data_IF_803376586700
#
_entry.id   IF_803376586700
#
_cell.length_a   1.000
_cell.length_b   1.000
_cell.length_c   1.000
_cell.angle_alpha   90.00
_cell.angle_beta   90.00
_cell.angle_gamma   90.00
#
_symmetry.space_group_name_H-M   'P 1'
#
loop_
_entity.id
_entity.type
_entity.pdbx_description
1 polymer ?
#
# COMPACT_ATOMS: atom_id res chain seq x y z
N UNK A 1 -7.28 10.95 13.77
CA UNK A 1 -7.03 10.25 12.72
C UNK A 1 -7.71 8.58 12.93
N UNK A 2 -8.01 8.07 12.68
CA UNK A 2 -8.32 6.32 12.67
C UNK A 2 -7.51 6.00 11.61
N UNK A 3 -6.93 5.22 11.94
CA UNK A 3 -6.12 4.15 10.94
C UNK A 3 -6.34 2.87 11.05
N UNK A 4 -6.75 2.25 9.92
CA UNK A 4 -7.51 0.63 9.73
C UNK A 4 -6.52 -0.48 9.08
N UNK A 5 -5.82 -1.34 10.06
CA UNK A 5 -4.86 -2.40 9.73
C UNK A 5 -6.16 -3.33 8.83
N UNK A 6 -5.52 -4.00 7.71
CA UNK A 6 -6.28 -5.07 7.05
C UNK A 6 -5.36 -6.36 7.30
N UNK A 7 -5.97 -7.53 7.25
CA UNK A 7 -5.72 -8.75 7.00
C UNK A 7 -4.63 -9.35 5.67
N UNK A 8 -3.80 -9.25 5.84
CA UNK A 8 -2.43 -9.77 4.55
C UNK A 8 -3.22 -10.69 3.87
N UNK A 9 -3.06 -10.38 2.20
CA UNK A 9 -3.26 -11.15 1.22
C UNK A 9 -2.23 -12.00 1.40
N UNK A 10 -2.60 -13.09 1.11
CA UNK A 10 -1.59 -14.58 1.09
C UNK A 10 -1.38 -15.10 2.80
N UNK A 11 -2.47 -15.07 3.50
CA UNK A 11 -3.04 -15.46 4.78
C UNK A 11 -3.00 -17.02 4.52
N UNK A 12 -2.56 -18.23 5.30
CA UNK A 12 -2.61 -19.59 4.87
C UNK A 12 -3.78 -20.08 5.52
N UNK A 13 -4.13 -19.21 5.69
CA UNK A 13 -6.09 -19.49 6.45
C UNK A 13 -7.35 -18.67 5.52
N UNK A 14 -6.68 -18.37 5.00
CA UNK A 14 -8.11 -17.42 3.80
C UNK A 14 -7.65 -17.19 2.90
N UNK A 15 -8.45 -17.12 1.85
CA UNK A 15 -8.49 -17.21 0.28
C UNK A 15 -8.15 -15.46 0.09
N UNK A 16 -7.33 -14.81 -0.98
CA UNK A 16 -7.31 -13.87 -1.75
C UNK A 16 -9.09 -12.85 -1.80
N UNK A 17 -9.73 -13.97 -1.95
CA UNK A 17 -10.82 -13.67 -2.63
C UNK A 17 -11.59 -12.87 -1.07
N UNK A 18 -11.82 -14.09 -0.16
CA UNK A 18 -11.97 -14.02 1.07
C UNK A 18 -11.74 -12.84 1.65
N UNK A 19 -9.97 -12.23 1.66
CA UNK A 19 -9.50 -10.77 1.97
C UNK A 19 -10.25 -9.66 1.08
N UNK A 20 -10.51 -9.82 0.26
CA UNK A 20 -10.67 -8.89 -0.49
C UNK A 20 -12.55 -8.32 0.05
N UNK A 21 -13.36 -9.75 -0.31
CA UNK A 21 -14.66 -9.59 0.25
C UNK A 21 -14.70 -8.52 2.16
N UNK A 22 -13.72 -9.23 2.91
CA UNK A 22 -14.28 -8.93 3.96
C UNK A 22 -13.35 -7.23 4.04
N UNK A 23 -12.56 -6.66 3.67
CA UNK A 23 -12.00 -5.28 3.15
C UNK A 23 -13.27 -4.84 2.42
N UNK A 24 -13.42 -4.99 1.29
CA UNK A 24 -14.91 -4.32 0.92
C UNK A 24 -16.10 -4.02 1.32
N UNK A 25 -16.52 -5.52 2.24
CA UNK A 25 -17.37 -5.31 3.35
C UNK A 25 -17.77 -4.17 4.55
N UNK A 26 -16.29 -3.84 5.01
CA UNK A 26 -15.99 -3.23 5.99
C UNK A 26 -15.78 -1.66 5.35
N UNK A 27 -15.57 -1.93 3.85
CA UNK A 27 -15.72 -0.71 3.36
C UNK A 27 -17.00 0.06 3.25
N UNK A 28 -17.57 -0.92 2.68
CA UNK A 28 -19.31 -0.25 2.61
C UNK A 28 -20.05 0.10 3.95
N UNK A 29 -19.93 -1.13 4.85
CA UNK A 29 -20.45 -0.84 5.91
C UNK A 29 -20.25 0.40 6.78
N UNK A 30 -18.61 1.15 7.00
CA UNK A 30 -18.23 2.22 7.25
C UNK A 30 -18.81 3.66 6.82
N UNK A 31 -18.88 3.40 5.06
CA UNK A 31 -19.69 4.04 4.33
C UNK A 31 -21.44 4.61 4.52
N UNK A 32 -21.74 3.36 5.01
CA UNK A 32 -22.80 3.52 5.10
C UNK A 32 -23.44 4.27 6.54
N UNK A 33 -22.39 4.31 7.61
CA UNK A 33 -22.28 4.97 8.60
C UNK A 33 -21.78 6.49 8.50
N UNK A 34 -21.66 7.31 7.25
CA UNK A 34 -21.37 8.24 7.23
C UNK A 34 -19.63 8.58 6.90
N UNK A 35 -18.89 7.21 7.52
CA UNK A 35 -17.57 7.46 7.72
C UNK A 35 -16.82 7.22 6.47
N UNK A 36 -16.00 8.43 5.84
CA UNK A 36 -15.44 8.22 4.17
C UNK A 36 -14.09 7.85 4.38
N UNK A 37 -13.50 7.03 3.12
CA UNK A 37 -12.20 7.09 3.44
C UNK A 37 -11.51 7.96 2.93
N UNK A 38 -10.47 8.38 3.59
CA UNK A 38 -9.70 9.74 3.63
C UNK A 38 -8.52 9.13 2.26
N UNK A 39 -7.97 8.16 2.33
CA UNK A 39 -6.49 7.37 1.57
C UNK A 39 -6.60 6.09 1.96
N UNK A 40 -5.70 5.50 1.20
CA UNK A 40 -5.00 4.29 1.47
C UNK A 40 -3.24 4.51 1.25
N UNK A 41 -3.06 3.38 1.88
CA UNK A 41 -1.61 3.08 2.57
C UNK A 41 -1.01 1.58 2.17
N UNK A 42 -0.48 1.66 0.95
CA UNK A 42 0.10 0.08 0.55
C UNK A 42 1.29 0.13 1.33
N UNK A 43 1.72 -0.51 2.11
CA UNK A 43 3.05 -0.88 2.34
C UNK A 43 3.98 -2.08 1.72
N UNK A 44 5.47 -1.87 1.46
CA UNK A 44 6.06 -2.63 1.44
C UNK A 44 7.23 -3.03 1.92
N UNK A 45 8.14 -3.30 1.79
CA UNK A 45 9.67 -3.62 2.51
C UNK A 45 10.44 -3.55 1.44
N UNK A 46 11.17 -2.72 1.79
CA UNK A 46 12.50 -2.44 0.76
C UNK A 46 13.44 -3.48 0.94
N UNK A 47 13.50 -4.12 1.69
CA UNK A 47 14.61 -5.05 2.46
C UNK A 47 14.43 -6.63 1.66
N UNK A 48 13.46 -6.72 0.99
CA UNK A 48 12.55 -7.64 0.15
C UNK A 48 13.83 -7.92 -0.71
N UNK A 49 14.51 -9.22 -0.93
CA UNK A 49 15.40 -8.87 -2.06
C UNK A 49 15.05 -9.77 -3.57
N UNK A 50 13.40 -9.52 -3.35
CA UNK A 50 13.18 -9.99 -4.65
C UNK A 50 11.22 -9.69 -4.40
N UNK A 51 10.65 -9.23 -6.24
CA UNK A 51 9.03 -8.74 -5.92
C UNK A 51 8.74 -9.95 -6.91
N UNK A 52 8.86 -11.02 -6.14
CA UNK A 52 8.25 -12.57 -6.99
C UNK A 52 7.88 -13.42 -5.80
N UNK A 53 6.47 -13.62 -6.51
CA UNK A 53 5.47 -14.51 -5.58
C UNK A 53 4.42 -13.67 -4.85
N UNK A 54 4.39 -13.82 -3.85
CA UNK A 54 3.43 -12.74 -2.71
C UNK A 54 2.93 -11.55 -2.99
N UNK A 55 4.19 -11.09 -3.07
CA UNK A 55 3.64 -9.34 -2.95
C UNK A 55 3.74 -8.74 -4.54
N UNK A 56 4.19 -9.40 -5.56
CA UNK A 56 3.14 -8.97 -6.66
C UNK A 56 2.11 -9.05 -6.77
N UNK A 57 0.96 -10.44 -6.61
CA UNK A 57 0.00 -10.83 -5.79
C UNK A 57 -0.86 -9.98 -5.53
N UNK A 58 0.32 -9.89 -4.59
CA UNK A 58 -1.17 -8.58 -3.44
C UNK A 58 -1.56 -7.35 -4.09
N UNK A 59 -0.24 -6.91 -5.26
CA UNK A 59 -0.42 -5.52 -4.97
C UNK A 59 -1.33 -5.42 -6.62
N UNK A 60 -1.55 -7.03 -7.31
CA UNK A 60 -2.89 -6.91 -8.60
C UNK A 60 -3.93 -7.33 -7.63
N UNK A 61 -3.95 -7.63 -6.59
CA UNK A 61 -5.44 -7.98 -5.73
C UNK A 61 -5.99 -6.55 -4.85
N UNK A 62 -4.85 -5.58 -4.41
CA UNK A 62 -5.08 -4.78 -4.26
C UNK A 62 -5.36 -3.55 -5.57
N UNK A 63 -4.84 -3.53 -6.96
CA UNK A 63 -4.98 -2.77 -7.69
C UNK A 63 -6.26 -3.25 -8.17
N UNK A 64 -7.48 -4.36 -7.97
CA UNK A 64 -8.22 -4.71 -8.49
C UNK A 64 -9.33 -3.85 -7.22
N UNK A 65 -9.40 -4.26 -6.19
CA UNK A 65 -9.72 -3.51 -5.13
C UNK A 65 -9.99 -2.08 -5.09
N UNK A 66 -8.86 -1.11 -5.21
CA UNK A 66 -9.08 0.09 -6.03
C UNK A 66 -9.62 0.61 -6.89
N UNK A 67 -9.96 -0.14 -8.20
CA UNK A 67 -9.96 0.24 -9.38
C UNK A 67 -9.08 1.18 -9.68
N UNK A 68 -9.18 1.78 -10.99
CA UNK A 68 -8.41 3.15 -11.62
C UNK A 68 -8.66 4.48 -10.55
N UNK A 69 -9.90 4.65 -10.67
CA UNK A 69 -10.26 5.74 -9.92
C UNK A 69 -10.00 6.31 -8.28
N UNK A 70 -10.06 4.89 -7.92
CA UNK A 70 -8.98 4.98 -6.04
C UNK A 70 -7.77 5.32 -6.11
N UNK A 71 -7.13 4.54 -7.14
CA UNK A 71 -6.11 4.71 -7.51
C UNK A 71 -5.29 6.20 -6.90
N UNK A 72 -5.52 7.26 -7.13
CA UNK A 72 -5.21 8.58 -6.91
C UNK A 72 -5.09 8.79 -5.74
N UNK A 73 -6.30 7.84 -4.01
CA UNK A 73 -6.32 8.28 -3.06
C UNK A 73 -4.74 6.61 -2.04
N UNK A 74 -3.94 6.45 -3.42
CA UNK A 74 -3.20 5.36 -2.60
C UNK A 74 -1.71 6.04 -2.38
N UNK A 75 -1.31 6.03 -1.26
CA UNK A 75 -0.17 6.11 -1.40
C UNK A 75 0.84 4.72 -0.69
N UNK A 76 1.85 4.43 -1.89
CA UNK A 76 2.69 3.63 -1.85
C UNK A 76 3.88 3.73 -1.21
N UNK A 77 4.39 3.19 0.01
CA UNK A 77 4.59 3.28 1.11
C UNK A 77 6.06 2.48 1.03
N UNK A 78 7.26 2.58 1.08
CA UNK A 78 8.83 1.71 1.42
C UNK A 78 8.70 1.95 2.50
N UNK A 79 9.15 0.80 3.24
CA UNK A 79 9.19 0.35 4.97
C UNK A 79 10.62 -0.11 4.94
N UNK A 80 11.09 -0.16 6.46
CA UNK A 80 12.47 -0.88 6.56
C UNK A 80 13.63 -0.53 5.72
N UNK A 81 13.95 0.39 5.47
CA UNK A 81 14.92 1.30 5.05
C UNK A 81 16.21 1.08 5.72
N UNK A 82 16.15 1.32 6.80
CA UNK A 82 17.03 0.50 7.95
C UNK A 82 17.88 -0.69 8.08
N UNK A 83 16.74 -1.56 7.17
CA UNK A 83 17.34 -2.92 7.24
C UNK A 83 18.46 -3.24 5.77
N UNK A 84 18.90 -2.20 4.81
CA UNK A 84 19.76 -3.20 3.60
C UNK A 84 20.29 -1.74 3.63
N UNK A 85 21.55 -1.54 2.80
CA UNK A 85 22.56 -0.46 2.29
C UNK A 85 21.61 0.31 1.31
N UNK A 86 22.06 1.87 1.67
CA UNK A 86 21.37 2.80 0.74
C UNK A 86 21.09 2.92 -0.64
N UNK A 87 22.81 2.35 -1.45
CA UNK A 87 22.33 1.74 -2.47
C UNK A 87 21.53 1.05 -3.30
N UNK A 88 21.50 -0.49 -2.23
CA UNK A 88 20.66 -1.22 -2.83
C UNK A 88 19.13 -1.15 -2.59
N UNK A 89 18.79 -0.40 -1.33
CA UNK A 89 17.54 0.32 -1.26
C UNK A 89 16.94 0.96 -2.39
N UNK A 90 17.70 2.07 -2.65
CA UNK A 90 17.24 2.96 -3.36
C UNK A 90 17.36 2.17 -4.78
N UNK A 91 18.32 1.26 -5.40
CA UNK A 91 17.97 0.25 -6.46
C UNK A 91 16.96 0.00 -6.34
N UNK A 92 16.36 -0.88 -5.68
CA UNK A 92 15.20 -1.36 -5.52
C UNK A 92 13.88 -0.35 -5.81
N UNK A 93 14.20 0.35 -5.10
CA UNK A 93 12.95 1.54 -4.71
C UNK A 93 12.71 1.86 -6.52
N UNK A 94 13.44 2.52 -7.18
CA UNK A 94 14.07 2.45 -8.51
C UNK A 94 13.06 1.39 -9.61
N UNK A 95 13.57 -0.05 -9.03
CA UNK A 95 12.28 -1.46 -9.70
C UNK A 95 10.71 -1.01 -9.41
N UNK A 96 10.96 -0.78 -8.34
CA UNK A 96 9.28 -0.63 -7.54
C UNK A 96 8.43 0.49 -8.59
N UNK A 97 8.80 1.22 -8.29
CA UNK A 97 8.58 2.50 -9.47
C UNK A 97 8.15 2.56 -11.09
N UNK A 98 9.28 2.13 -11.37
CA UNK A 98 9.91 1.62 -12.95
C UNK A 98 9.18 0.74 -13.23
N UNK A 99 8.51 -0.49 -12.70
CA UNK A 99 7.62 -1.74 -12.96
C UNK A 99 7.01 -2.02 -11.98
N UNK A 100 6.63 -2.28 -10.72
CA UNK A 100 5.65 -2.62 -10.34
C UNK A 100 4.53 -2.44 -9.91
N UNK A 101 5.01 -0.56 -8.86
CA UNK A 101 4.19 0.12 -9.01
C UNK A 101 4.07 1.21 -10.00
N UNK A 102 4.28 1.13 -11.08
CA UNK A 102 4.26 1.96 -12.52
C UNK A 102 2.50 1.90 -12.55
N UNK A 103 1.84 0.63 -12.62
CA UNK A 103 0.28 0.68 -13.53
C UNK A 103 -0.76 1.75 -12.49
N UNK A 104 -0.18 1.65 -10.91
CA UNK A 104 -1.12 2.56 -9.94
C UNK A 104 -0.26 4.13 -10.10
N UNK A 105 0.87 4.52 -10.44
CA UNK A 105 1.46 5.43 -10.38
C UNK A 105 1.06 6.24 -11.93
N UNK A 106 0.65 5.74 -13.04
CA UNK A 106 0.11 5.77 -14.03
C UNK A 106 -1.54 6.43 -13.81
N UNK A 107 -2.23 5.74 -12.73
CA UNK A 107 -3.55 6.17 -12.18
C UNK A 107 -3.18 7.17 -10.76
N UNK A 108 -2.29 8.09 -10.95
CA UNK A 108 -2.03 9.27 -9.68
C UNK A 108 -2.16 8.67 -8.58
N UNK A 109 -1.29 7.42 -8.24
CA UNK A 109 -1.07 6.83 -6.65
C UNK A 109 0.29 7.47 -6.38
N UNK A 110 0.42 7.95 -5.20
CA UNK A 110 1.62 9.03 -4.76
C UNK A 110 2.55 7.57 -4.22
N UNK A 111 3.63 8.46 -4.14
CA UNK A 111 5.11 7.38 -3.42
C UNK A 111 5.56 8.15 -1.89
N UNK A 112 5.74 7.33 -0.92
CA UNK A 112 6.38 7.89 -0.12
C UNK A 112 7.48 6.92 0.85
N UNK A 113 8.70 7.36 1.48
CA UNK A 113 9.43 6.42 2.16
C UNK A 113 9.34 6.34 3.71
N UNK A 114 9.23 5.39 4.42
CA UNK A 114 9.31 5.30 5.72
C UNK A 114 10.39 4.79 6.09
N UNK A 115 11.05 6.01 7.38
CA UNK A 115 12.76 6.07 7.57
C UNK A 115 12.49 5.41 8.84
N UNK A 116 11.36 4.70 9.51
CA UNK A 116 10.89 4.09 10.83
C UNK A 116 11.51 5.28 12.25
N UNK A 117 10.88 6.28 11.65
CA UNK A 117 10.48 7.93 12.07
C UNK A 117 8.89 8.33 12.73
N UNK A 118 8.60 8.20 13.60
CA UNK A 118 7.52 9.28 13.89
C UNK A 118 7.42 10.56 13.02
N UNK A 119 8.75 11.15 13.16
CA UNK A 119 8.46 12.20 11.54
C UNK A 119 8.39 11.57 10.33
N UNK A 120 8.79 11.09 9.74
CA UNK A 120 8.36 10.11 8.55
C UNK A 120 6.99 9.29 8.55
N UNK A 121 6.43 9.10 9.70
CA UNK A 121 4.76 8.56 9.83
C UNK A 121 4.35 9.43 9.66
N UNK A 122 4.01 10.42 10.30
CA UNK A 122 3.35 11.82 10.39
C UNK A 122 3.28 12.79 8.56
N UNK A 123 4.45 13.01 8.40
CA UNK A 123 4.84 13.36 6.95
C UNK A 123 4.42 12.57 5.82
N UNK A 124 3.64 10.95 6.06
CA UNK A 124 3.25 10.04 4.88
C UNK A 124 1.39 10.19 5.67
N UNK A 125 1.15 10.42 6.42
CA UNK A 125 -0.35 10.39 7.03
C UNK A 125 -0.43 11.74 6.65
N UNK A 126 -0.08 13.17 6.49
CA UNK A 126 -0.31 14.22 6.12
C UNK A 126 -0.86 14.32 4.77
N UNK A 127 -0.08 13.55 3.99
CA UNK A 127 -0.27 13.24 2.61
C UNK A 127 -2.05 12.84 2.42
N UNK A 128 -1.97 12.67 3.22
CA UNK A 128 -3.61 11.92 2.86
C UNK A 128 -4.80 12.69 3.40
N UNK A 129 -4.62 13.71 4.24
CA UNK A 129 -5.30 14.96 4.48
C UNK A 129 -5.37 15.88 3.66
N UNK A 130 -4.44 16.24 2.25
CA UNK A 130 -4.59 17.32 1.63
C UNK A 130 -5.36 16.55 0.03
#
# INVERSE_FOLDING_TARGET
>A
VVLVDTPWFDDAQKTDMEILTMIGDWLRLTYQKNVRLAGILYLHRISDNRMSGSPHKNLHMFGKLCGDTAAQSVILVSTMWDRVGESMAESRETQLIGTYWKGMLDNHAKTARFHNSLDSAWGIIDQVAE
#
